data_IF_583630210542
#
_entry.id   IF_583630210542
#
_cell.length_a   1.000
_cell.length_b   1.000
_cell.length_c   1.000
_cell.angle_alpha   90.00
_cell.angle_beta   90.00
_cell.angle_gamma   90.00
#
_symmetry.space_group_name_H-M   'P 1'
#
loop_
_entity.id
_entity.type
_entity.pdbx_description
1 polymer ?
#
# COMPACT_ATOMS: atom_id res chain seq x y z
N UNK A 1 -57.20 -44.57 17.43
CA UNK A 1 -56.40 -43.68 16.43
C UNK A 1 -55.43 -43.16 17.31
N UNK A 2 -53.84 -43.03 17.07
CA UNK A 2 -53.36 -43.15 17.88
C UNK A 2 -52.74 -41.98 17.22
N UNK A 3 -52.45 -40.33 18.05
CA UNK A 3 -52.08 -39.53 17.69
C UNK A 3 -50.56 -39.19 18.19
N UNK A 4 -49.60 -39.49 16.93
CA UNK A 4 -48.00 -39.15 16.92
C UNK A 4 -47.93 -37.42 17.42
N UNK A 5 -46.72 -37.59 18.52
CA UNK A 5 -46.48 -36.02 18.62
C UNK A 5 -45.18 -35.61 17.56
N UNK A 6 -45.26 -34.94 17.40
CA UNK A 6 -44.00 -34.17 16.36
C UNK A 6 -43.05 -33.76 16.93
N UNK A 7 -41.91 -34.05 17.29
CA UNK A 7 -40.66 -33.88 17.81
C UNK A 7 -39.74 -32.82 16.92
N UNK A 8 -40.34 -31.62 17.11
CA UNK A 8 -39.22 -30.67 16.44
C UNK A 8 -38.06 -30.59 16.44
N UNK A 9 -37.22 -30.97 16.04
CA UNK A 9 -35.68 -30.72 16.72
C UNK A 9 -35.26 -29.31 15.86
N UNK A 10 -35.10 -28.72 17.11
CA UNK A 10 -34.53 -27.32 17.18
C UNK A 10 -33.09 -27.00 17.02
N UNK A 11 -32.42 -27.65 15.96
CA UNK A 11 -31.18 -27.47 15.63
C UNK A 11 -30.68 -26.16 15.87
N UNK A 12 -29.86 -26.04 17.27
CA UNK A 12 -29.08 -25.06 17.45
C UNK A 12 -27.56 -24.54 16.83
N UNK A 13 -27.62 -23.87 15.68
CA UNK A 13 -26.62 -23.51 15.42
C UNK A 13 -25.78 -22.69 16.05
N UNK A 14 -24.98 -22.92 16.53
CA UNK A 14 -23.81 -22.70 17.33
C UNK A 14 -22.98 -22.03 16.41
N UNK A 15 -23.04 -20.65 16.60
CA UNK A 15 -22.23 -19.39 15.11
C UNK A 15 -20.84 -19.44 16.07
N UNK A 16 -20.30 -20.37 16.08
CA UNK A 16 -18.76 -20.06 16.78
C UNK A 16 -18.07 -18.78 16.05
N UNK A 17 -18.09 -17.84 17.27
CA UNK A 17 -17.26 -16.83 16.22
C UNK A 17 -15.94 -17.17 16.86
N UNK A 18 -15.41 -16.91 15.84
CA UNK A 18 -13.57 -16.67 15.79
C UNK A 18 -13.61 -15.37 16.44
N UNK A 19 -13.23 -15.33 17.96
CA UNK A 19 -12.55 -14.05 17.72
C UNK A 19 -10.61 -13.87 17.34
N UNK A 20 -10.91 -13.86 15.97
CA UNK A 20 -9.14 -13.31 15.50
C UNK A 20 -8.75 -12.28 16.20
N UNK A 21 -7.80 -12.59 17.67
CA UNK A 21 -6.54 -11.83 18.43
C UNK A 21 -5.95 -11.26 17.52
N UNK A 22 -6.08 -10.44 16.78
CA UNK A 22 -5.49 -9.55 16.13
C UNK A 22 -5.77 -8.08 16.85
N UNK A 23 -5.16 -7.73 17.42
CA UNK A 23 -5.35 -6.10 18.10
C UNK A 23 -5.59 -5.02 16.83
N UNK A 24 -6.98 -5.11 16.84
CA UNK A 24 -7.21 -4.05 15.47
C UNK A 24 -7.48 -2.47 16.23
N UNK A 25 -6.20 -1.69 15.28
CA UNK A 25 -5.68 -0.54 15.92
C UNK A 25 -6.35 0.58 15.22
N UNK A 26 -6.93 0.90 16.20
CA UNK A 26 -8.00 2.13 15.52
C UNK A 26 -7.35 3.40 15.37
N UNK A 27 -7.48 3.69 14.03
CA UNK A 27 -7.20 5.08 13.24
C UNK A 27 -8.13 5.80 13.14
N UNK A 28 -8.13 6.93 13.55
CA UNK A 28 -8.69 8.17 13.40
C UNK A 28 -9.32 8.53 11.97
N UNK A 29 -10.20 9.20 11.66
CA UNK A 29 -10.58 9.64 10.67
C UNK A 29 -10.05 10.85 10.26
N UNK A 30 -9.97 10.99 8.86
CA UNK A 30 -8.58 11.90 8.31
C UNK A 30 -7.95 11.86 7.33
N UNK A 31 -6.84 13.07 6.94
CA UNK A 31 -6.03 12.43 5.96
C UNK A 31 -4.57 12.68 5.88
N UNK A 32 -3.17 11.79 6.06
CA UNK A 32 -2.35 11.83 7.03
C UNK A 32 -1.30 11.22 5.30
N UNK A 33 -0.37 12.28 6.07
CA UNK A 33 0.62 11.70 4.81
C UNK A 33 1.77 11.12 5.32
N UNK A 34 2.39 9.72 4.79
CA UNK A 34 3.53 9.67 5.00
C UNK A 34 4.78 9.43 4.13
N UNK A 35 6.29 9.34 4.90
CA UNK A 35 7.27 9.80 3.68
C UNK A 35 8.13 8.39 4.23
N UNK A 36 8.61 7.70 3.12
CA UNK A 36 10.26 6.50 3.02
C UNK A 36 10.94 7.47 3.48
N UNK A 37 12.31 6.70 4.23
CA UNK A 37 13.30 6.92 4.22
C UNK A 37 14.19 7.60 3.07
N UNK A 38 15.15 8.02 2.70
CA UNK A 38 15.95 8.46 1.44
C UNK A 38 16.53 7.03 1.27
N UNK A 39 16.72 6.32 -0.42
CA UNK A 39 16.79 5.25 -0.44
C UNK A 39 18.43 5.68 -1.29
N UNK A 40 19.00 5.10 -1.22
CA UNK A 40 20.32 4.96 -1.57
C UNK A 40 20.70 4.02 -2.48
N UNK A 41 20.94 4.31 -3.95
CA UNK A 41 21.67 2.85 -4.29
C UNK A 41 23.42 2.76 -4.32
N UNK A 42 23.96 1.93 -3.68
CA UNK A 42 25.38 1.71 -3.21
C UNK A 42 25.95 1.09 -4.44
N UNK A 43 25.17 0.65 -5.53
CA UNK A 43 25.81 -0.49 -6.62
C UNK A 43 25.63 0.72 -7.63
N UNK A 44 24.33 1.56 -7.85
CA UNK A 44 24.28 2.20 -8.68
C UNK A 44 23.90 3.75 -8.36
N UNK A 45 24.53 4.48 -8.27
CA UNK A 45 24.22 6.10 -7.85
C UNK A 45 22.95 6.76 -8.82
N UNK A 46 22.73 6.31 -10.10
CA UNK A 46 21.81 6.85 -11.36
C UNK A 46 20.66 5.96 -11.12
N UNK A 47 20.45 4.98 -10.39
CA UNK A 47 19.17 3.81 -10.51
C UNK A 47 18.53 3.93 -9.31
N UNK A 48 17.14 3.52 -9.13
CA UNK A 48 16.09 4.05 -7.57
C UNK A 48 16.30 5.03 -6.63
N UNK A 49 17.47 5.52 -6.59
CA UNK A 49 17.63 6.83 -5.74
C UNK A 49 16.37 7.40 -5.29
N UNK A 50 16.44 7.83 -4.23
CA UNK A 50 15.15 8.77 -4.04
C UNK A 50 14.27 8.35 -2.69
N UNK A 51 13.06 8.72 -2.24
CA UNK A 51 11.91 8.52 -1.67
C UNK A 51 10.29 8.19 -2.01
N UNK A 52 9.88 7.42 -1.22
CA UNK A 52 8.62 7.76 -1.48
C UNK A 52 7.49 8.47 -0.36
N UNK A 53 6.34 9.56 -1.30
CA UNK A 53 5.10 9.76 -0.14
C UNK A 53 3.46 9.23 -0.51
N UNK A 54 3.06 8.92 0.20
CA UNK A 54 1.80 8.91 0.30
C UNK A 54 0.89 9.45 1.38
N UNK A 55 -0.27 9.07 0.68
CA UNK A 55 -1.36 10.48 1.02
C UNK A 55 -2.36 9.42 1.25
N UNK A 56 -3.15 9.07 2.59
CA UNK A 56 -4.12 8.15 3.03
C UNK A 56 -5.02 8.83 3.23
N UNK A 57 -6.16 8.51 2.73
CA UNK A 57 -7.53 9.18 3.85
C UNK A 57 -8.56 8.05 3.99
N UNK A 58 -8.45 7.97 5.22
CA UNK A 58 -9.39 7.45 6.52
C UNK A 58 -10.63 7.90 6.68
N UNK A 59 -11.69 7.30 6.36
CA UNK A 59 -13.02 7.36 6.69
C UNK A 59 -13.81 5.92 7.66
N UNK A 60 -14.61 6.23 8.66
CA UNK A 60 -15.14 5.13 9.14
C UNK A 60 -14.21 3.95 9.59
N UNK A 61 -13.01 4.03 9.85
CA UNK A 61 -11.70 3.55 9.93
C UNK A 61 -11.29 2.82 8.93
N UNK A 62 -11.70 3.09 7.70
CA UNK A 62 -11.02 2.15 6.35
C UNK A 62 -10.31 3.03 5.82
N UNK A 63 -9.46 2.73 4.97
CA UNK A 63 -8.70 3.53 4.01
C UNK A 63 -9.45 3.83 3.03
N UNK A 64 -10.09 4.84 2.54
CA UNK A 64 -10.75 4.93 1.17
C UNK A 64 -10.36 5.80 0.35
N UNK A 65 -9.04 6.63 0.64
CA UNK A 65 -8.05 6.77 -0.52
C UNK A 65 -7.09 6.54 0.21
N UNK A 66 -6.25 6.25 -1.30
CA UNK A 66 -4.86 6.78 -1.02
C UNK A 66 -3.78 7.27 -2.58
N UNK A 67 -2.76 7.72 -2.33
CA UNK A 67 -1.98 8.32 -3.52
C UNK A 67 -0.97 7.88 -3.04
N UNK A 68 0.02 7.39 -3.84
CA UNK A 68 1.67 6.95 -3.45
C UNK A 68 2.54 7.56 -5.15
N UNK A 69 3.40 8.58 -4.87
CA UNK A 69 4.66 9.19 -5.38
C UNK A 69 6.05 8.57 -5.19
N UNK A 70 6.53 8.78 -5.84
CA UNK A 70 8.39 8.31 -5.77
C UNK A 70 8.94 9.44 -6.30
N UNK A 71 9.52 9.87 -5.93
CA UNK A 71 10.52 11.16 -6.14
C UNK A 71 12.28 10.74 -6.20
N UNK A 72 12.74 11.92 -6.70
CA UNK A 72 14.05 11.81 -6.53
C UNK A 72 15.01 12.36 -5.48
N UNK A 73 16.26 11.98 -5.41
CA UNK A 73 16.75 12.63 -4.30
C UNK A 73 16.63 14.57 -3.72
N UNK A 74 16.82 15.24 -4.86
CA UNK A 74 16.31 16.53 -5.25
C UNK A 74 14.69 17.14 -4.88
N UNK A 75 13.87 16.06 -4.95
CA UNK A 75 12.66 16.35 -4.51
C UNK A 75 11.96 16.80 -6.08
N UNK A 76 12.44 16.18 -7.60
CA UNK A 76 12.17 16.01 -8.66
C UNK A 76 10.95 15.08 -8.18
N UNK A 77 9.29 15.00 -9.03
CA UNK A 77 9.03 13.90 -9.25
C UNK A 77 9.27 12.69 -10.22
N UNK A 78 9.39 11.84 -10.40
CA UNK A 78 9.70 10.18 -11.22
C UNK A 78 8.18 10.28 -11.81
N UNK A 79 8.29 11.08 -12.84
CA UNK A 79 7.12 10.79 -13.51
C UNK A 79 7.58 10.20 -15.01
N UNK A 80 7.06 10.78 -16.40
CA UNK A 80 7.03 9.68 -17.42
C UNK A 80 8.37 10.36 -17.91
N UNK A 81 9.12 11.66 -17.27
CA UNK A 81 10.43 11.69 -17.72
C UNK A 81 11.64 10.82 -17.14
N UNK A 82 11.16 10.34 -15.99
CA UNK A 82 12.04 9.88 -15.25
C UNK A 82 12.85 8.23 -16.18
N UNK A 83 14.12 8.47 -16.01
CA UNK A 83 14.80 7.40 -16.84
C UNK A 83 15.41 8.05 -18.44
N UNK A 84 14.45 9.65 -18.69
CA UNK A 84 15.13 9.93 -19.65
C UNK A 84 16.87 10.40 -19.13
N UNK A 85 17.52 10.78 -20.42
CA UNK A 85 18.86 11.87 -20.28
C UNK A 85 18.50 13.36 -21.13
N UNK A 86 19.25 14.11 -20.81
CA UNK A 86 19.17 15.41 -21.68
C UNK A 86 19.19 15.39 -23.21
N UNK A 87 17.87 15.28 -24.03
CA UNK A 87 18.00 14.73 -25.55
C UNK A 87 17.05 13.58 -25.65
N UNK A 88 16.49 12.87 -24.55
CA UNK A 88 15.17 11.99 -24.60
C UNK A 88 15.96 10.81 -23.73
N UNK A 89 15.30 9.10 -24.69
CA UNK A 89 15.45 8.43 -24.10
C UNK A 89 16.89 7.93 -24.77
N UNK A 90 18.08 7.63 -24.23
CA UNK A 90 19.34 6.91 -24.29
C UNK A 90 19.39 5.97 -24.51
N UNK A 91 19.06 5.26 -23.50
CA UNK A 91 18.78 3.83 -22.83
C UNK A 91 17.35 3.46 -22.71
N UNK A 92 16.54 2.49 -23.66
CA UNK A 92 15.33 2.40 -23.64
C UNK A 92 15.37 1.00 -22.88
N UNK A 93 15.97 0.62 -22.44
CA UNK A 93 16.19 -0.83 -21.38
C UNK A 93 16.21 -0.14 -19.97
N UNK A 94 16.87 0.95 -19.75
CA UNK A 94 16.42 1.51 -18.28
C UNK A 94 15.33 2.23 -18.20
N UNK A 95 14.70 3.27 -19.55
CA UNK A 95 13.55 3.65 -19.52
C UNK A 95 12.44 2.95 -19.00
N UNK A 96 12.79 1.90 -19.80
CA UNK A 96 11.24 0.98 -19.89
C UNK A 96 11.30 0.21 -18.18
N UNK A 97 12.27 0.01 -17.72
CA UNK A 97 12.23 -0.57 -15.82
C UNK A 97 11.72 0.91 -15.05
N UNK A 98 12.40 2.24 -15.57
CA UNK A 98 12.07 3.42 -14.98
C UNK A 98 10.58 3.47 -14.95
N UNK A 99 10.05 3.49 -16.17
CA UNK A 99 8.42 3.35 -16.21
C UNK A 99 7.55 2.47 -15.72
N UNK A 100 8.28 1.10 -15.22
CA UNK A 100 7.62 0.28 -14.89
C UNK A 100 7.31 0.68 -12.94
N UNK A 101 8.30 1.28 -13.03
CA UNK A 101 8.57 1.42 -11.72
C UNK A 101 7.41 2.79 -11.01
N UNK A 102 7.29 3.61 -12.07
CA UNK A 102 6.64 4.67 -11.57
C UNK A 102 5.25 4.45 -11.55
N UNK A 103 4.88 2.88 -12.59
CA UNK A 103 3.77 2.78 -13.07
C UNK A 103 3.33 1.69 -11.84
N UNK A 104 3.85 1.29 -11.00
CA UNK A 104 3.77 0.79 -9.49
C UNK A 104 3.42 0.92 -8.34
N UNK A 105 3.96 2.22 -8.49
CA UNK A 105 3.17 3.60 -7.27
C UNK A 105 1.47 3.13 -7.60
N UNK A 106 0.99 3.74 -8.63
CA UNK A 106 -0.50 3.85 -9.09
C UNK A 106 -1.03 1.74 -8.57
N UNK A 107 -0.28 0.72 -8.93
CA UNK A 107 -0.65 -0.18 -8.17
C UNK A 107 -0.53 -0.29 -6.46
N UNK A 108 0.50 -0.16 -6.38
CA UNK A 108 0.64 -0.15 -4.92
C UNK A 108 -0.91 0.57 -4.01
N UNK A 109 -0.73 1.80 -4.45
CA UNK A 109 -2.06 2.46 -3.58
C UNK A 109 -3.51 1.50 -3.97
N UNK A 110 -3.59 1.13 -5.07
CA UNK A 110 -4.39 0.15 -5.43
C UNK A 110 -4.60 -1.59 -4.38
N UNK A 111 -4.07 -1.77 -4.42
CA UNK A 111 -3.56 -2.91 -3.42
C UNK A 111 -3.89 -2.51 -1.83
N UNK A 112 -3.62 -1.12 -1.69
CA UNK A 112 -3.80 -0.80 0.19
C UNK A 112 -5.44 -0.57 0.22
N UNK A 113 -6.14 0.23 -0.71
CA UNK A 113 -7.35 0.62 -0.89
C UNK A 113 -8.29 -1.13 -1.07
N UNK A 114 -7.85 -2.30 -1.64
CA UNK A 114 -8.62 -2.96 -1.82
C UNK A 114 -8.50 -4.29 -0.83
N UNK A 115 -7.02 -4.20 0.24
CA UNK A 115 -6.94 -4.78 0.92
C UNK A 115 -7.65 -4.31 2.22
N UNK A 116 -7.25 -2.80 2.50
CA UNK A 116 -7.21 -2.10 3.57
C UNK A 116 -5.59 -2.86 5.01
N UNK A 117 -5.34 -3.44 4.66
CA UNK A 117 -3.52 -4.06 5.66
C UNK A 117 -2.68 -4.14 4.61
N UNK A 118 -1.40 -3.51 5.18
CA UNK A 118 -0.35 -3.34 4.68
C UNK A 118 0.69 -4.26 4.26
N UNK A 119 0.51 -5.55 4.85
CA UNK A 119 1.00 -6.94 5.32
C UNK A 119 0.39 -7.41 4.39
N UNK A 120 -0.61 -7.06 3.17
CA UNK A 120 -1.03 -8.35 2.24
C UNK A 120 -0.97 -7.35 0.82
N UNK A 121 0.45 -6.36 0.86
CA UNK A 121 0.96 -5.65 -0.33
C UNK A 121 2.12 -6.76 -1.06
N UNK A 122 1.81 -7.40 -2.24
CA UNK A 122 2.69 -8.22 -3.28
C UNK A 122 3.49 -6.86 -3.96
N UNK A 123 5.03 -7.26 -3.67
CA UNK A 123 6.01 -6.59 -4.46
C UNK A 123 5.82 -6.91 -6.11
N UNK A 124 5.54 -6.15 -6.75
CA UNK A 124 5.44 -6.05 -8.14
C UNK A 124 7.09 -6.59 -8.83
N UNK A 125 7.58 -7.14 -9.65
CA UNK A 125 8.72 -7.54 -10.33
C UNK A 125 9.05 -6.01 -10.74
N UNK A 126 10.31 -5.57 -11.07
CA UNK A 126 10.87 -4.75 -11.04
C UNK A 126 10.90 -3.04 -10.35
N UNK A 127 10.22 -3.03 -9.47
CA UNK A 127 9.18 -2.01 -8.70
C UNK A 127 9.75 -2.60 -7.08
N UNK A 128 10.78 -3.28 -6.82
CA UNK A 128 10.91 -3.52 -5.27
C UNK A 128 10.97 -2.79 -4.61
N UNK A 129 12.20 -1.39 -4.68
CA UNK A 129 12.87 -0.08 -4.40
C UNK A 129 11.26 0.36 -3.76
N UNK A 130 9.96 0.49 -4.59
CA UNK A 130 9.03 1.21 -4.61
C UNK A 130 8.07 0.86 -3.71
N UNK A 131 8.14 -0.50 -3.35
CA UNK A 131 7.47 -1.37 -2.84
C UNK A 131 7.93 -1.04 -1.15
N UNK A 132 9.33 -1.12 -0.78
CA UNK A 132 9.72 -0.95 0.44
C UNK A 132 9.52 0.51 0.79
N UNK A 133 9.67 1.41 -0.37
CA UNK A 133 9.39 3.03 -0.08
C UNK A 133 8.00 3.33 0.32
N UNK A 134 6.99 2.54 -0.36
CA UNK A 134 5.62 2.70 -0.19
C UNK A 134 4.92 2.14 0.99
N UNK A 135 5.43 0.84 1.09
CA UNK A 135 5.51 0.11 3.16
C UNK A 135 5.66 1.28 3.85
N UNK A 136 6.66 1.65 3.58
CA UNK A 136 7.62 2.78 4.78
C UNK A 136 6.52 3.45 5.05
N UNK A 137 6.46 4.41 4.01
CA UNK A 137 5.60 5.52 4.10
C UNK A 137 4.20 5.24 4.37
N UNK A 138 3.33 4.06 4.11
CA UNK A 138 2.35 3.84 4.95
C UNK A 138 2.71 3.76 5.91
N UNK A 139 3.51 3.17 6.53
CA UNK A 139 3.69 2.52 8.08
C UNK A 139 3.59 4.10 9.11
N UNK A 140 4.19 5.15 8.12
CA UNK A 140 4.65 6.45 8.80
C UNK A 140 2.95 7.22 8.79
N UNK A 141 2.33 7.36 7.66
CA UNK A 141 1.17 7.60 7.73
C UNK A 141 0.31 7.36 8.77
N UNK A 142 0.23 6.20 8.90
CA UNK A 142 -0.87 5.12 10.05
C UNK A 142 -0.25 5.75 11.43
N UNK A 143 1.03 5.48 11.69
CA UNK A 143 1.21 6.18 13.14
C UNK A 143 0.58 7.13 12.97
N UNK A 144 0.53 8.26 12.36
CA UNK A 144 0.10 9.72 12.79
C UNK A 144 -1.28 9.63 12.30
N UNK A 145 -1.82 8.36 12.31
CA UNK A 145 -3.27 8.38 12.23
C UNK A 145 -3.89 7.23 13.65
N UNK A 146 -3.03 6.94 14.26
CA UNK A 146 -3.29 5.96 15.52
C UNK A 146 -4.69 6.67 16.39
N UNK A 147 -5.01 6.22 17.05
CA UNK A 147 -5.71 7.27 17.59
C UNK A 147 -5.25 7.04 19.25
N UNK A 148 -4.98 8.16 19.77
CA UNK A 148 -4.60 8.40 21.19
C UNK A 148 -5.46 8.12 21.92
#
# INVERSE_FOLDING_TARGET
MKKSPLRIFVLLLLAGVITACGGSVNYADGSYEGKSSLYENPDDPEAGNGYGVVNIVIKDKAITECTFKSYEPDGTLKGEDYGKKSGGVSNRDFYNKAQKAVAACDEYAKQLISSGNIDDIDAISGATINHDQFVEAVKEALKSAEAK
#
